data_IF_603385554525
#
_entry.id   IF_603385554525
#
_cell.length_a   1.000
_cell.length_b   1.000
_cell.length_c   1.000
_cell.angle_alpha   90.00
_cell.angle_beta   90.00
_cell.angle_gamma   90.00
#
_symmetry.space_group_name_H-M   'P 1'
#
loop_
_entity.id
_entity.type
_entity.pdbx_description
1 polymer ?
#
# COMPACT_ATOMS: atom_id res chain seq x y z
N UNK A 1 -1.67 1.20 7.63
CA UNK A 1 -2.65 0.18 7.37
C UNK A 1 -2.50 -0.92 8.29
N UNK A 2 -1.52 -1.67 7.53
CA UNK A 2 -0.99 -2.98 8.21
C UNK A 2 -1.04 -3.28 9.32
N UNK A 3 -0.03 -2.39 10.38
CA UNK A 3 -0.26 -1.92 11.44
C UNK A 3 -1.24 -1.86 12.54
N UNK A 4 -2.13 -0.93 11.80
CA UNK A 4 -3.53 -0.48 12.37
C UNK A 4 -4.23 -1.98 12.30
N UNK A 5 -4.71 -2.72 11.52
CA UNK A 5 -5.07 -3.92 11.07
C UNK A 5 -4.82 -5.26 12.07
N UNK A 6 -3.35 -5.20 11.68
CA UNK A 6 -3.07 -5.82 13.04
C UNK A 6 -3.63 -6.08 14.30
N UNK A 7 -3.31 -4.67 14.68
CA UNK A 7 -3.42 -4.36 15.97
C UNK A 7 -5.17 -4.76 16.64
N UNK A 8 -5.95 -4.98 15.60
CA UNK A 8 -7.02 -5.69 15.87
C UNK A 8 -6.96 -7.28 16.30
N UNK A 9 -6.45 -7.75 15.77
CA UNK A 9 -6.32 -9.08 15.59
C UNK A 9 -5.45 -9.95 17.02
N UNK A 10 -5.36 -11.02 17.48
CA UNK A 10 -4.70 -11.50 18.76
C UNK A 10 -3.27 -12.52 17.97
N UNK A 11 -3.76 -13.03 17.26
CA UNK A 11 -2.55 -13.78 16.79
C UNK A 11 -2.72 -14.06 15.05
N UNK A 12 -1.96 -12.72 14.94
CA UNK A 12 -2.21 -12.56 13.09
C UNK A 12 -1.26 -13.52 12.44
N UNK A 13 -2.03 -14.17 11.45
CA UNK A 13 -0.96 -15.34 10.47
C UNK A 13 -0.95 -14.94 9.11
N UNK A 14 -1.66 -14.25 8.69
CA UNK A 14 -1.32 -13.35 7.15
C UNK A 14 -1.93 -12.13 7.03
N UNK A 15 -1.56 -10.80 6.06
CA UNK A 15 -2.26 -10.07 5.44
C UNK A 15 -2.07 -9.53 4.35
N UNK A 16 -3.10 -9.44 4.09
CA UNK A 16 -3.44 -9.31 2.27
C UNK A 16 -3.20 -7.46 2.31
N UNK A 17 -2.82 -6.98 1.35
CA UNK A 17 -2.81 -5.61 1.16
C UNK A 17 -2.81 -5.44 -0.52
N UNK A 18 -4.85 -4.70 -0.68
CA UNK A 18 -4.83 -4.17 -2.05
C UNK A 18 -4.44 -2.49 -2.24
N UNK A 19 -3.93 -2.01 -3.18
CA UNK A 19 -3.90 -0.92 -3.53
C UNK A 19 -4.46 -0.47 -4.89
N UNK A 20 -5.59 0.67 -5.16
CA UNK A 20 -6.21 0.91 -5.93
C UNK A 20 -5.27 2.29 -6.53
N UNK A 21 -4.72 2.21 -7.86
CA UNK A 21 -4.24 3.13 -8.91
C UNK A 21 -5.46 3.89 -9.15
N UNK A 22 -5.22 5.33 -9.01
CA UNK A 22 -5.86 6.57 -8.69
C UNK A 22 -5.42 7.57 -9.57
N UNK A 23 -6.55 7.43 -11.20
CA UNK A 23 -5.36 8.83 -12.08
C UNK A 23 -4.43 8.59 -12.95
N UNK A 24 -3.81 9.33 -13.43
CA UNK A 24 -2.51 9.03 -14.50
C UNK A 24 -1.73 8.72 -13.79
N UNK A 25 -0.62 8.19 -14.02
CA UNK A 25 0.15 7.86 -13.60
C UNK A 25 1.86 8.82 -14.08
N UNK A 26 2.64 9.07 -13.09
CA UNK A 26 4.07 9.97 -13.51
C UNK A 26 4.94 8.79 -14.44
N UNK A 27 5.95 9.41 -15.57
CA UNK A 27 6.67 8.46 -16.06
C UNK A 27 7.39 7.76 -14.97
N UNK A 28 7.80 8.28 -13.86
CA UNK A 28 8.36 7.09 -13.02
C UNK A 28 7.68 5.92 -12.18
N UNK A 29 6.22 6.56 -11.82
CA UNK A 29 5.61 5.45 -11.29
C UNK A 29 5.39 4.00 -12.31
N UNK A 30 5.22 4.71 -13.42
CA UNK A 30 4.76 3.70 -14.84
C UNK A 30 6.30 3.09 -15.30
N UNK A 31 7.66 3.55 -14.99
CA UNK A 31 8.66 2.84 -15.04
C UNK A 31 8.90 1.74 -14.16
N UNK A 32 8.81 2.24 -12.83
CA UNK A 32 8.73 1.32 -11.41
C UNK A 32 7.84 0.13 -11.76
N UNK A 33 6.29 0.44 -11.71
CA UNK A 33 5.62 -0.86 -12.05
C UNK A 33 6.35 -1.50 -13.11
N UNK A 34 6.26 -1.08 -14.10
CA UNK A 34 7.19 -1.97 -15.69
C UNK A 34 7.91 -2.88 -14.96
N UNK A 35 9.07 -2.13 -14.11
CA UNK A 35 10.29 -3.20 -13.43
C UNK A 35 9.49 -4.31 -12.65
N UNK A 36 8.79 -4.07 -11.82
CA UNK A 36 7.93 -4.95 -10.62
C UNK A 36 7.25 -6.23 -11.37
N UNK A 37 6.50 -5.88 -12.67
CA UNK A 37 5.74 -6.62 -13.31
C UNK A 37 6.85 -7.53 -13.80
N UNK A 38 8.01 -7.13 -14.54
CA UNK A 38 8.95 -7.87 -15.07
C UNK A 38 9.74 -8.87 -14.61
N UNK A 39 9.48 -8.49 -13.33
CA UNK A 39 10.33 -8.84 -11.66
C UNK A 39 9.82 -10.19 -11.33
N UNK A 40 8.24 -10.69 -11.67
CA UNK A 40 7.84 -11.32 -11.12
C UNK A 40 6.80 -11.12 -9.89
N UNK A 41 6.12 -12.06 -9.71
CA UNK A 41 5.07 -12.03 -8.53
C UNK A 41 5.95 -12.43 -7.27
N UNK A 42 5.97 -12.06 -6.33
CA UNK A 42 6.73 -12.46 -5.37
C UNK A 42 6.10 -12.44 -3.81
N UNK A 43 5.52 -13.24 -2.83
CA UNK A 43 4.85 -13.06 -1.75
C UNK A 43 5.93 -13.50 -0.28
N UNK A 44 5.74 -12.98 1.44
CA UNK A 44 6.19 -13.72 1.87
C UNK A 44 5.17 -14.68 2.45
N UNK A 45 5.94 -16.16 2.83
CA UNK A 45 5.65 -16.52 3.21
C UNK A 45 6.20 -17.54 4.19
N UNK A 46 5.64 -17.85 5.38
CA UNK A 46 6.64 -18.47 6.32
C UNK A 46 7.80 -17.56 7.37
N UNK A 47 7.88 -15.78 6.71
CA UNK A 47 8.78 -15.21 6.92
C UNK A 47 10.02 -14.96 6.04
N UNK A 48 9.65 -15.81 5.07
CA UNK A 48 10.52 -15.69 3.67
C UNK A 48 9.83 -15.10 2.42
N UNK A 49 10.72 -14.19 1.95
CA UNK A 49 10.22 -13.67 0.52
C UNK A 49 10.21 -14.63 -0.80
N UNK A 50 9.57 -15.28 -1.27
CA UNK A 50 9.91 -16.39 -2.19
C UNK A 50 8.79 -16.16 -3.72
N UNK A 51 9.32 -16.47 -4.35
CA UNK A 51 8.35 -15.92 -5.94
C UNK A 51 7.25 -17.15 -6.06
N UNK A 52 6.18 -16.44 -6.10
CA UNK A 52 4.57 -16.74 -6.14
C UNK A 52 3.90 -16.67 -7.22
N UNK A 53 4.37 -17.16 -9.03
CA UNK A 53 4.06 -16.90 -9.99
C UNK A 53 2.51 -17.38 -9.90
N UNK A 54 2.39 -18.05 -9.58
CA UNK A 54 0.49 -18.50 -9.57
C UNK A 54 0.01 -17.91 -8.62
N UNK A 55 0.11 -17.04 -8.02
CA UNK A 55 -0.70 -16.85 -6.75
C UNK A 55 -1.82 -15.78 -7.77
N UNK A 56 -2.95 -16.19 -7.55
CA UNK A 56 -4.42 -15.45 -8.05
C UNK A 56 -4.68 -14.99 -7.78
N UNK A 57 -5.56 -13.85 -8.88
CA UNK A 57 -6.45 -12.62 -8.55
C UNK A 57 -7.00 -12.75 -7.26
N UNK A 58 -7.64 -11.74 -6.94
CA UNK A 58 -8.22 -11.70 -5.41
C UNK A 58 -9.64 -10.55 -5.69
N UNK A 59 -10.62 -10.67 -5.24
CA UNK A 59 -11.78 -9.55 -5.06
C UNK A 59 -11.58 -8.79 -3.40
N UNK A 60 -11.10 -7.55 -3.86
CA UNK A 60 -11.42 -6.77 -2.32
C UNK A 60 -11.96 -6.10 -2.67
N UNK A 61 -12.63 -5.43 -1.59
CA UNK A 61 -14.04 -4.50 -1.08
C UNK A 61 -12.93 -3.30 -0.67
N UNK A 62 -12.94 -1.82 -1.40
CA UNK A 62 -12.51 -0.91 -1.06
C UNK A 62 -13.55 0.37 -0.55
N UNK A 63 -14.82 -0.03 0.24
CA UNK A 63 -15.72 0.42 1.12
C UNK A 63 -16.87 1.03 -0.28
N UNK A 64 -16.98 0.70 -1.56
CA UNK A 64 -17.98 0.67 -2.68
C UNK A 64 -18.01 -0.68 -3.33
N UNK A 65 -18.25 -1.44 -3.26
CA UNK A 65 -18.21 -3.02 -3.39
C UNK A 65 -16.71 -3.61 -3.53
N UNK A 66 -17.04 -5.01 -4.10
CA UNK A 66 -15.66 -5.88 -4.51
C UNK A 66 -14.94 -5.46 -5.55
N UNK A 67 -13.83 -5.05 -6.02
CA UNK A 67 -12.59 -4.85 -7.21
C UNK A 67 -11.84 -6.11 -7.33
N UNK A 68 -11.58 -6.93 -8.48
CA UNK A 68 -10.84 -7.98 -8.68
C UNK A 68 -9.16 -7.35 -8.63
N UNK A 69 -8.99 -7.63 -7.71
CA UNK A 69 -6.85 -6.60 -7.73
C UNK A 69 -5.80 -8.18 -8.76
N UNK A 70 -4.79 -8.29 -8.82
CA UNK A 70 -3.69 -8.92 -8.96
C UNK A 70 -2.49 -8.63 -8.37
N UNK A 71 -2.16 -10.33 -8.29
CA UNK A 71 -1.06 -10.00 -7.32
C UNK A 71 -0.06 -8.88 -8.21
N UNK A 72 1.02 -8.23 -7.18
CA UNK A 72 1.91 -7.29 -7.49
C UNK A 72 3.37 -7.49 -6.08
N UNK A 73 4.17 -7.45 -6.65
CA UNK A 73 5.41 -7.06 -5.27
C UNK A 73 5.62 -5.49 -4.91
N UNK A 74 5.08 -5.31 -4.61
CA UNK A 74 5.24 -3.50 -3.73
C UNK A 74 6.10 -3.85 -2.56
N UNK A 75 6.92 -2.92 -2.00
CA UNK A 75 7.85 -3.14 -1.31
C UNK A 75 7.37 -3.11 0.23
N UNK A 76 5.80 -3.36 -0.01
CA UNK A 76 4.95 -3.75 1.57
C UNK A 76 5.38 -4.84 1.99
N UNK A 77 5.51 -5.96 0.92
CA UNK A 77 6.01 -7.53 1.57
C UNK A 77 7.83 -7.24 2.37
N UNK A 78 8.16 -6.16 2.53
CA UNK A 78 8.98 -6.22 3.51
C UNK A 78 9.20 -4.96 4.60
N UNK A 79 8.26 -3.97 4.09
CA UNK A 79 7.83 -3.15 5.20
C UNK A 79 6.67 -3.49 5.80
N UNK A 80 5.58 -4.36 6.00
CA UNK A 80 4.68 -4.68 6.11
C UNK A 80 5.18 -5.70 7.69
N UNK A 81 6.06 -6.36 6.97
CA UNK A 81 6.79 -7.35 7.76
C UNK A 81 7.29 -6.60 8.88
N UNK A 82 8.15 -5.58 8.77
CA UNK A 82 9.44 -5.15 9.53
C UNK A 82 8.32 -4.62 10.35
N UNK A 83 7.36 -3.88 10.24
CA UNK A 83 5.91 -3.68 11.14
C UNK A 83 5.15 -4.26 11.73
N UNK A 84 4.79 -5.29 11.61
CA UNK A 84 3.63 -6.22 11.87
C UNK A 84 4.51 -7.44 12.13
N UNK A 85 5.46 -8.00 11.64
CA UNK A 85 5.87 -9.65 12.20
C UNK A 85 4.87 -10.58 11.07
N UNK A 86 4.00 -10.34 10.72
CA UNK A 86 3.15 -11.01 10.28
C UNK A 86 3.64 -12.25 9.49
N UNK A 87 3.75 -13.64 9.40
CA UNK A 87 4.90 -14.11 8.47
C UNK A 87 4.09 -14.23 7.25
N UNK A 88 3.17 -14.25 6.39
CA UNK A 88 2.58 -14.91 5.58
C UNK A 88 1.80 -12.68 4.75
N UNK A 89 2.65 -12.84 3.49
CA UNK A 89 1.75 -11.23 3.09
C UNK A 89 2.12 -11.97 1.40
N UNK A 90 0.81 -10.76 1.06
CA UNK A 90 0.75 -10.78 -0.16
C UNK A 90 0.35 -9.58 -0.33
N UNK A 91 0.63 -9.06 -1.33
CA UNK A 91 -0.08 -7.51 -2.32
C UNK A 91 -0.33 -7.95 -3.16
N UNK A 92 -1.57 -7.02 -3.75
CA UNK A 92 -2.51 -6.83 -5.19
C UNK A 92 -2.92 -5.60 -5.39
N UNK A 93 -3.05 -5.41 -6.63
CA UNK A 93 -3.65 -3.78 -7.32
C UNK A 93 -4.66 -3.99 -7.86
N UNK A 94 -5.57 -3.47 -7.68
CA UNK A 94 -6.50 -3.01 -8.70
C UNK A 94 -6.53 -1.78 -9.52
N UNK A 95 -6.44 -2.48 -11.02
CA UNK A 95 -5.74 -1.35 -12.04
C UNK A 95 -6.78 -1.74 -13.13
N UNK A 96 -7.54 0.00 -12.91
CA UNK A 96 -9.38 0.44 -13.46
C UNK A 96 -8.30 0.15 -15.20
N UNK A 97 -9.28 -0.51 -15.72
CA UNK A 97 -9.27 -0.63 -17.46
C UNK A 97 -8.68 1.10 -18.06
N UNK A 98 -7.64 0.88 -18.72
CA UNK A 98 -6.49 1.64 -19.24
C UNK A 98 -6.01 2.71 -18.28
N UNK A 99 -5.51 2.51 -16.98
CA UNK A 99 -5.11 2.93 -16.23
C UNK A 99 -3.28 3.02 -16.16
N UNK A 100 -3.28 2.09 -16.90
CA UNK A 100 -1.62 1.42 -16.76
C UNK A 100 -1.40 2.46 -18.35
N UNK A 101 -0.01 2.88 -18.52
CA UNK A 101 0.38 3.97 -19.87
C UNK A 101 0.90 3.01 -20.88
N UNK A 102 0.30 2.68 -21.88
CA UNK A 102 1.35 1.73 -23.28
C UNK A 102 1.80 2.73 -24.02
N UNK A 103 3.00 1.76 -24.55
CA UNK A 103 3.76 2.57 -24.99
C UNK A 103 5.08 2.89 -24.74
N UNK A 104 5.75 4.28 -25.21
CA UNK A 104 6.88 4.88 -24.95
C UNK A 104 6.88 5.19 -23.54
N UNK A 105 7.09 4.62 -22.36
CA UNK A 105 6.81 5.35 -21.02
C UNK A 105 7.44 6.59 -21.12
N UNK A 106 8.60 7.00 -21.61
CA UNK A 106 9.94 8.39 -21.97
C UNK A 106 8.86 9.31 -22.22
N UNK A 107 7.58 9.17 -22.93
CA UNK A 107 7.18 9.97 -23.37
C UNK A 107 5.93 10.57 -22.43
N UNK A 108 5.54 10.17 -21.53
CA UNK A 108 5.14 10.55 -20.25
C UNK A 108 5.36 11.73 -19.70
N UNK A 109 4.16 12.55 -18.89
CA UNK A 109 4.84 13.33 -18.06
C UNK A 109 5.13 13.27 -16.78
N UNK A 110 6.03 14.32 -16.42
CA UNK A 110 7.31 13.93 -15.19
C UNK A 110 5.85 13.48 -13.91
N UNK A 111 4.59 13.98 -13.68
CA UNK A 111 3.96 13.65 -13.03
C UNK A 111 2.21 14.46 -14.02
N UNK A 112 1.49 13.83 -12.85
CA UNK A 112 0.17 14.68 -13.11
C UNK A 112 -0.26 15.90 -12.71
N UNK A 113 -1.00 17.18 -13.31
CA UNK A 113 -1.19 18.28 -12.52
C UNK A 113 -1.55 17.98 -11.44
N UNK A 114 -2.13 19.57 -10.69
CA UNK A 114 -3.00 19.44 -9.59
C UNK A 114 -4.27 18.63 -9.93
N UNK A 115 -4.70 19.83 -11.09
CA UNK A 115 -5.95 19.64 -11.38
C UNK A 115 -6.40 18.31 -11.94
N UNK A 116 -5.13 17.36 -12.15
CA UNK A 116 -5.83 16.13 -12.98
C UNK A 116 -5.81 14.77 -11.40
N UNK A 117 -4.88 15.23 -9.73
CA UNK A 117 -5.07 14.88 -8.92
C UNK A 117 -6.46 15.02 -8.20
N UNK A 118 -6.97 15.88 -8.39
CA UNK A 118 -7.96 16.54 -7.32
C UNK A 118 -8.79 15.59 -7.22
N UNK A 119 -9.50 15.31 -8.61
CA UNK A 119 -10.81 14.17 -8.63
C UNK A 119 -10.27 12.68 -8.17
N UNK A 120 -9.31 12.63 -8.19
CA UNK A 120 -8.58 11.16 -7.67
C UNK A 120 -8.06 10.94 -6.02
N UNK A 121 -9.20 9.84 -5.36
CA UNK A 121 -8.41 9.59 -4.00
C UNK A 121 -7.77 8.57 -4.09
N UNK A 122 -6.86 8.25 -3.37
CA UNK A 122 -6.31 7.18 -3.18
C UNK A 122 -6.57 6.24 -1.98
N UNK A 123 -6.64 4.86 -2.76
CA UNK A 123 -7.87 3.65 -1.82
C UNK A 123 -6.44 2.83 -1.23
N UNK A 124 -6.87 2.20 -0.18
CA UNK A 124 -5.78 0.77 0.14
C UNK A 124 -7.00 -0.21 1.28
N UNK A 125 -6.90 -1.15 0.85
CA UNK A 125 -7.15 -2.44 1.62
C UNK A 125 -6.21 -2.82 2.37
N UNK A 126 -6.59 -3.23 3.90
CA UNK A 126 -5.46 -4.66 4.30
C UNK A 126 -6.19 -5.79 5.33
N UNK A 127 -6.21 -6.58 5.00
CA UNK A 127 -7.13 -7.56 5.91
C UNK A 127 -6.17 -8.66 6.10
N UNK A 128 -5.95 -8.95 7.65
CA UNK A 128 -5.11 -10.19 8.50
C UNK A 128 -6.37 -10.88 8.50
N UNK A 129 -6.12 -12.18 8.67
CA UNK A 129 -6.55 -13.55 9.20
C UNK A 129 -5.96 -14.16 10.34
N UNK A 130 -6.48 -13.53 11.61
CA UNK A 130 -5.73 -14.93 12.78
C UNK A 130 -5.96 -16.14 12.99
N UNK A 131 -5.50 -16.44 13.71
CA UNK A 131 -5.10 -17.85 14.21
C UNK A 131 -6.55 -18.86 14.13
N UNK A 132 -7.58 -18.30 14.69
CA UNK A 132 -9.35 -18.69 14.30
C UNK A 132 -9.46 -18.48 13.04
N UNK A 133 -9.16 -18.37 12.50
CA UNK A 133 -9.78 -17.85 10.89
C UNK A 133 -10.57 -16.55 10.93
N UNK A 134 -10.57 -16.07 12.27
CA UNK A 134 -11.59 -14.30 11.92
C UNK A 134 -10.57 -13.53 10.83
N UNK A 135 -10.96 -12.50 10.75
CA UNK A 135 -10.75 -11.20 9.51
C UNK A 135 -10.88 -10.15 9.81
N UNK A 136 -9.72 -9.11 9.94
CA UNK A 136 -10.13 -8.24 10.56
C UNK A 136 -9.60 -7.13 9.22
N UNK A 137 -11.03 -6.30 8.66
CA UNK A 137 -10.78 -5.55 7.54
C UNK A 137 -10.10 -3.90 8.04
N UNK A 138 -8.93 -3.18 7.11
CA UNK A 138 -9.65 -1.94 7.33
C UNK A 138 -8.84 -0.99 5.82
N UNK A 139 -10.39 -0.09 5.65
CA UNK A 139 -9.75 0.90 4.18
C UNK A 139 -9.16 2.35 4.79
N UNK A 140 -8.34 2.50 4.57
CA UNK A 140 -7.52 3.55 4.11
C UNK A 140 -7.62 4.27 3.07
N UNK A 141 -8.84 5.89 2.67
CA UNK A 141 -8.98 6.26 1.83
C UNK A 141 -8.12 8.23 2.09
N UNK A 142 -7.35 8.27 1.24
CA UNK A 142 -6.34 9.70 1.26
C UNK A 142 -6.74 10.52 -0.04
N UNK A 143 -5.99 11.48 -0.11
CA UNK A 143 -6.27 12.70 -1.04
C UNK A 143 -4.91 12.13 -2.17
N UNK A 144 -5.08 11.86 -3.31
CA UNK A 144 -4.15 11.79 -4.55
C UNK A 144 -2.83 10.98 -4.29
N UNK A 145 -2.29 9.82 -4.48
CA UNK A 145 -1.05 9.60 -4.03
C UNK A 145 0.25 10.43 -4.23
N UNK A 146 0.21 11.70 -5.27
CA UNK A 146 1.26 12.24 -5.22
C UNK A 146 0.95 13.61 -4.71
N UNK A 147 -0.11 14.26 -4.21
CA UNK A 147 -0.21 14.53 -3.20
C UNK A 147 -0.10 14.31 -1.77
N UNK A 148 -0.59 12.72 -1.29
CA UNK A 148 0.15 12.65 -0.58
C UNK A 148 1.37 12.27 0.86
N UNK A 149 1.75 11.68 -0.79
CA UNK A 149 3.64 11.29 -0.47
C UNK A 149 4.56 12.70 -0.05
N UNK A 150 4.41 13.75 -0.78
CA UNK A 150 5.43 14.60 -0.29
C UNK A 150 4.45 15.52 0.90
N UNK A 151 3.56 15.02 1.54
CA UNK A 151 2.73 15.97 2.75
C UNK A 151 3.55 14.77 3.61
N UNK A 152 3.20 13.52 3.63
CA UNK A 152 3.67 12.55 4.77
C UNK A 152 4.97 12.27 4.89
N UNK A 153 6.30 12.30 3.72
CA UNK A 153 7.26 12.34 3.67
C UNK A 153 8.01 13.57 4.34
N UNK A 154 7.29 14.95 4.46
CA UNK A 154 7.71 16.42 5.31
C UNK A 154 7.04 15.99 6.92
N UNK A 155 5.94 15.81 7.11
CA UNK A 155 5.43 15.25 8.37
C UNK A 155 6.51 14.42 9.05
N UNK A 156 7.46 12.97 8.19
CA UNK A 156 7.82 12.34 8.97
C UNK A 156 9.77 12.72 9.35
N UNK A 157 9.91 13.50 8.85
CA UNK A 157 11.03 14.16 8.62
C UNK A 157 11.35 15.01 9.71
N UNK A 158 10.08 15.97 9.74
CA UNK A 158 9.31 17.11 10.94
C UNK A 158 9.82 16.69 12.17
N UNK A 159 9.25 15.08 12.61
CA UNK A 159 9.29 14.48 13.75
C UNK A 159 10.68 13.86 13.30
N UNK A 160 11.30 13.09 12.62
CA UNK A 160 12.68 12.67 12.83
C UNK A 160 13.39 14.02 13.16
N UNK A 161 13.45 15.10 13.02
CA UNK A 161 14.21 16.26 13.54
C UNK A 161 14.01 17.10 14.48
N UNK A 162 12.46 16.62 15.16
CA UNK A 162 12.18 16.94 16.32
C UNK A 162 12.72 16.09 17.65
N UNK A 163 13.21 14.84 17.20
CA UNK A 163 13.92 13.75 17.99
C UNK A 163 13.31 12.33 18.23
N UNK A 164 11.71 12.46 17.62
CA UNK A 164 11.35 11.34 17.40
C UNK A 164 11.64 10.17 15.96
N UNK A 165 13.02 9.45 16.87
CA UNK A 165 13.55 8.91 16.22
C UNK A 165 13.99 7.42 16.69
N UNK A 166 14.77 6.63 16.10
CA UNK A 166 15.38 4.94 16.52
C UNK A 166 16.71 4.86 15.46
N UNK A 167 17.63 4.42 16.10
CA UNK A 167 18.67 3.82 15.25
C UNK A 167 18.23 2.40 14.42
N UNK A 168 18.45 2.38 12.79
CA UNK A 168 18.00 1.40 12.27
C UNK A 168 17.25 1.63 11.28
N UNK A 169 16.88 0.42 10.29
CA UNK A 169 15.72 0.58 9.85
C UNK A 169 14.36 0.47 10.52
N UNK A 170 13.52 1.89 10.08
CA UNK A 170 12.31 1.49 10.71
C UNK A 170 11.00 2.02 9.68
N UNK A 171 9.88 1.88 9.34
CA UNK A 171 8.51 2.15 8.84
C UNK A 171 7.95 3.44 9.40
N UNK A 172 7.66 4.61 8.78
CA UNK A 172 6.44 5.77 9.34
C UNK A 172 5.94 5.46 10.53
N UNK A 173 4.91 4.30 10.13
CA UNK A 173 3.95 3.72 10.93
C UNK A 173 4.50 2.94 12.46
N UNK A 174 5.40 2.11 12.03
CA UNK A 174 6.39 1.52 13.14
C UNK A 174 7.16 2.46 13.89
N UNK A 175 7.93 3.71 13.40
CA UNK A 175 8.35 5.16 14.28
C UNK A 175 7.79 5.60 15.01
N UNK A 176 6.48 5.92 14.13
CA UNK A 176 5.18 7.14 14.61
C UNK A 176 3.73 6.80 14.67
N UNK A 177 3.78 5.59 14.90
CA UNK A 177 2.39 4.99 15.71
C UNK A 177 1.72 4.83 14.79
N UNK A 178 0.38 4.74 14.74
CA UNK A 178 -0.93 4.19 13.79
C UNK A 178 -1.73 4.86 13.58
N UNK A 179 -1.59 6.18 14.20
CA UNK A 179 -2.30 7.49 13.54
C UNK A 179 -1.53 8.42 12.41
N UNK A 180 -0.26 7.98 12.28
CA UNK A 180 0.48 8.79 11.56
C UNK A 180 0.43 8.98 10.16
N UNK A 181 -0.53 8.26 9.53
CA UNK A 181 -1.30 8.35 8.16
C UNK A 181 -2.26 9.45 8.05
N UNK A 182 -3.24 9.49 9.11
CA UNK A 182 -4.70 10.23 9.10
C UNK A 182 -3.44 12.01 9.65
N UNK A 183 -2.28 12.07 9.76
CA UNK A 183 -1.82 13.25 10.10
C UNK A 183 -2.23 14.42 8.52
N UNK A 184 -2.27 13.09 7.61
CA UNK A 184 -2.01 14.29 5.98
C UNK A 184 -3.87 14.47 6.31
N UNK A 185 -4.52 15.47 6.23
CA UNK A 185 -5.68 15.96 6.05
C UNK A 185 -6.74 15.38 4.77
N UNK A 186 -7.54 15.30 5.07
CA UNK A 186 -8.39 13.89 4.08
C UNK A 186 -8.01 12.39 3.75
N UNK A 187 -7.00 12.38 4.95
CA UNK A 187 -7.19 11.00 5.47
C UNK A 187 -8.31 10.31 6.76
N UNK A 188 -8.79 9.01 5.90
CA UNK A 188 -9.86 8.74 7.70
C UNK A 188 -8.86 7.04 6.67
N UNK A 189 -9.21 6.28 8.44
CA UNK A 189 -9.25 5.06 8.14
C UNK A 189 -10.82 4.55 8.91
N UNK A 190 -11.16 3.56 8.29
CA UNK A 190 -12.20 2.35 8.72
C UNK A 190 -12.50 1.69 8.30
N UNK A 191 -12.89 0.81 9.39
CA UNK A 191 -13.00 -0.71 9.83
C UNK A 191 -14.43 -1.19 9.99
N UNK A 192 -13.90 -2.64 9.29
CA UNK A 192 -15.14 -3.43 8.85
C UNK A 192 -15.01 -4.61 9.88
#
# INVERSE_FOLDING_TARGET
LALHVAARVEQPQSLNLALQVAGPMSRGSASSVSEIIGAGVLARIEGELVAAPDQPPREFDFGAGPKLCVPLSFGDLVTGWRSTGIPNIAVYVHIPDAAFPEGDLSLLPEGPSEEQRLPHRALAVAEVVDADSSVARSVIETVNGYTYTPLAAVEAARRVLSGERRAGFETPAHLLGVGFAETVAGTTITDF
#
